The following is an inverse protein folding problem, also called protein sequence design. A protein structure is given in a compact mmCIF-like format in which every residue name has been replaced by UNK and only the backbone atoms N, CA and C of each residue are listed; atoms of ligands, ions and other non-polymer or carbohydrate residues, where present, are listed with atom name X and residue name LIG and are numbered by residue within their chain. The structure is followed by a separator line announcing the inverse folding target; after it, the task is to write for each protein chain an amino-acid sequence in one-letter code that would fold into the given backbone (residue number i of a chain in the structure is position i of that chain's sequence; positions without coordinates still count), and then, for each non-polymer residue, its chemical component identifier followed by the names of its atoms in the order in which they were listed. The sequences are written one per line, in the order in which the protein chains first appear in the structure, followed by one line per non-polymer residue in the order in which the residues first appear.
data_IF_492943949599
#
_entry.id   IF_492943949599
#
_cell.length_a   1.000
_cell.length_b   1.000
_cell.length_c   1.000
_cell.angle_alpha   90.00
_cell.angle_beta   90.00
_cell.angle_gamma   90.00
#
_symmetry.space_group_name_H-M   'P 1'
#
loop_
_entity.id
_entity.type
_entity.pdbx_description
1 polymer ?
#
# COMPACT_ATOMS: atom_id res chain seq x y z
N UNK A 1 18.76 -16.39 -0.26
CA UNK A 1 17.45 -15.56 -0.53
C UNK A 1 16.18 -16.14 0.33
N UNK A 2 15.95 -15.27 1.08
CA UNK A 2 14.50 -15.98 1.56
C UNK A 2 13.04 -14.99 1.16
N UNK A 3 12.41 -16.12 0.22
CA UNK A 3 11.57 -16.03 -0.56
C UNK A 3 10.46 -15.87 0.71
N UNK A 4 10.16 -14.30 1.06
CA UNK A 4 8.87 -14.25 2.12
C UNK A 4 7.72 -14.09 1.36
N UNK A 5 7.05 -15.11 2.22
CA UNK A 5 5.79 -14.95 1.36
C UNK A 5 4.49 -13.99 2.51
N UNK A 6 4.57 -13.06 1.23
CA UNK A 6 3.02 -12.26 1.72
C UNK A 6 1.71 -12.58 1.90
N UNK A 7 1.48 -12.49 3.53
CA UNK A 7 -0.11 -13.17 3.84
C UNK A 7 -0.85 -13.08 3.04
N UNK A 8 -1.11 -13.55 1.78
CA UNK A 8 -2.38 -13.46 0.79
C UNK A 8 -3.50 -13.85 1.57
N UNK A 9 -3.44 -14.37 2.17
CA UNK A 9 -4.86 -15.37 2.73
C UNK A 9 -5.51 -13.77 3.65
N UNK A 10 -4.94 -12.98 4.36
CA UNK A 10 -5.97 -12.05 4.82
C UNK A 10 -6.23 -10.99 4.18
N UNK A 11 -7.10 -10.41 4.82
CA UNK A 11 -7.72 -9.23 4.07
C UNK A 11 -6.80 -8.02 3.98
N UNK A 12 -5.93 -7.40 4.78
CA UNK A 12 -4.79 -6.54 4.91
C UNK A 12 -3.60 -7.01 3.76
N UNK A 13 -3.16 -8.60 3.89
CA UNK A 13 -2.03 -8.63 2.84
C UNK A 13 -2.84 -8.69 1.52
N UNK A 14 -4.01 -8.93 1.32
CA UNK A 14 -4.66 -8.59 -0.23
C UNK A 14 -4.82 -7.53 -0.55
N UNK A 15 -4.89 -6.48 0.19
CA UNK A 15 -5.14 -5.24 -0.43
C UNK A 15 -3.68 -4.69 -0.99
N UNK A 16 -2.58 -5.35 0.33
CA UNK A 16 -1.10 -4.72 0.39
C UNK A 16 -0.53 -4.91 -0.98
N UNK A 17 -0.44 -6.47 -1.78
CA UNK A 17 -0.45 -6.58 -3.00
C UNK A 17 -1.13 -6.11 -4.10
N UNK A 18 -2.49 -5.92 -3.87
CA UNK A 18 -2.83 -4.32 -5.06
C UNK A 18 -2.33 -3.77 -5.11
N UNK A 19 -2.18 -2.97 -4.15
CA UNK A 19 -0.95 -1.84 -3.62
C UNK A 19 -0.19 -1.71 -4.00
N UNK A 20 0.57 -2.60 -4.17
CA UNK A 20 2.12 -2.55 -4.17
C UNK A 20 2.35 -2.86 -5.98
N UNK A 21 1.37 -3.66 -6.64
CA UNK A 21 1.53 -4.04 -7.97
C UNK A 21 1.25 -2.42 -8.52
N UNK A 22 0.49 -1.78 -7.82
CA UNK A 22 -0.07 -0.69 -8.81
C UNK A 22 1.03 0.33 -8.00
N UNK A 23 1.16 0.52 -7.56
CA UNK A 23 2.16 1.50 -7.16
C UNK A 23 3.05 1.09 -7.80
N UNK A 24 3.65 0.12 -8.15
CA UNK A 24 5.25 -0.27 -8.68
C UNK A 24 5.01 0.10 -10.25
N UNK A 25 3.28 -0.31 -11.03
CA UNK A 25 3.39 0.52 -12.21
C UNK A 25 3.72 1.84 -12.61
N UNK A 26 3.66 2.46 -11.39
CA UNK A 26 3.85 4.68 -11.70
C UNK A 26 2.73 4.70 -12.33
N UNK A 27 1.36 4.11 -12.97
CA UNK A 27 0.38 4.09 -13.36
C UNK A 27 -0.27 5.08 -12.88
N UNK A 28 -0.19 6.73 -12.70
CA UNK A 28 -1.36 7.49 -11.94
C UNK A 28 -3.26 7.01 -12.07
N UNK A 29 -3.20 6.74 -13.48
CA UNK A 29 -4.94 6.05 -13.57
C UNK A 29 -4.97 5.00 -12.81
N UNK A 30 -4.00 4.24 -12.78
CA UNK A 30 -3.92 2.47 -11.99
C UNK A 30 -4.53 3.37 -10.58
N UNK A 31 -3.39 4.05 -10.06
CA UNK A 31 -3.50 4.48 -8.53
C UNK A 31 -4.72 5.41 -8.39
N UNK A 32 -5.32 6.24 -8.70
CA UNK A 32 -6.61 6.77 -9.03
C UNK A 32 -8.02 6.12 -8.60
N UNK A 33 -7.84 4.68 -9.63
CA UNK A 33 -8.89 4.07 -9.27
C UNK A 33 -8.90 2.98 -8.06
N UNK A 34 -7.40 2.80 -7.79
CA UNK A 34 -7.53 1.86 -6.83
C UNK A 34 -7.40 2.49 -5.42
N UNK A 35 -7.61 3.53 -5.25
CA UNK A 35 -7.73 4.54 -4.22
C UNK A 35 -9.45 5.18 -4.48
N UNK A 36 -9.81 5.23 -5.36
CA UNK A 36 -11.45 5.07 -5.32
C UNK A 36 -12.08 3.93 -4.99
N UNK A 37 -11.41 2.27 -5.11
CA UNK A 37 -12.27 1.53 -4.91
C UNK A 37 -11.98 0.41 -3.61
N UNK A 38 -11.05 0.91 -2.97
CA UNK A 38 -10.69 0.39 -1.59
C UNK A 38 -10.31 1.50 -0.73
N UNK A 39 -10.57 2.28 -0.70
CA UNK A 39 -10.45 3.41 0.38
C UNK A 39 -11.89 3.40 1.22
N UNK A 40 -11.86 3.21 2.30
CA UNK A 40 -13.11 3.95 3.48
C UNK A 40 -13.47 5.26 2.87
N UNK A 41 -14.67 5.64 3.22
CA UNK A 41 -15.30 7.04 2.79
C UNK A 41 -14.72 7.93 4.01
N UNK A 42 -14.81 7.31 5.25
CA UNK A 42 -13.99 7.80 6.69
C UNK A 42 -11.93 8.52 5.74
N UNK A 43 -11.54 7.37 5.13
CA UNK A 43 -9.96 7.88 5.33
C UNK A 43 -10.07 8.49 4.03
N UNK A 44 -11.38 8.67 3.00
CA UNK A 44 -11.25 9.89 1.32
C UNK A 44 -11.50 11.47 2.28
N UNK A 45 -12.63 11.17 3.73
CA UNK A 45 -12.74 12.18 4.22
C UNK A 45 -11.06 13.03 4.83
N UNK A 46 -10.08 12.27 5.23
CA UNK A 46 -8.78 13.09 5.69
C UNK A 46 -8.17 13.87 4.24
N UNK A 47 -8.27 13.17 3.42
CA UNK A 47 -7.30 13.73 1.73
C UNK A 47 -8.28 12.94 0.68
N UNK A 48 -8.02 13.59 -0.15
CA UNK A 48 -9.43 13.96 -1.50
C UNK A 48 -8.42 12.01 -1.98
N UNK A 49 -8.87 11.63 -3.46
CA UNK A 49 -8.45 10.56 -3.85
C UNK A 49 -7.24 10.87 -4.71
N UNK A 50 -7.59 12.29 -5.31
CA UNK A 50 -6.58 12.91 -6.22
C UNK A 50 -5.55 13.00 -5.40
N UNK A 51 -5.94 14.48 -4.22
CA UNK A 51 -4.30 14.42 -3.55
C UNK A 51 -3.79 12.95 -2.90
N UNK A 52 -3.96 12.31 -2.54
CA UNK A 52 -3.69 10.77 -2.23
C UNK A 52 -3.11 10.01 -3.52
N UNK A 53 -3.47 10.10 -4.60
CA UNK A 53 -3.00 9.88 -5.59
C UNK A 53 -1.82 10.14 -6.06
N UNK A 54 -1.63 11.97 -6.65
CA UNK A 54 -0.60 12.33 -6.33
C UNK A 54 0.24 12.66 -6.08
N UNK A 55 0.23 11.90 -4.33
CA UNK A 55 1.39 11.94 -3.45
C UNK A 55 1.73 10.53 -3.71
N UNK A 56 0.80 9.47 -4.26
CA UNK A 56 1.85 8.22 -4.55
C UNK A 56 2.65 8.06 -5.58
N UNK A 57 1.91 9.27 -6.65
CA UNK A 57 2.74 9.27 -8.16
C UNK A 57 4.21 9.69 -7.59
N UNK A 58 4.27 11.28 -6.29
CA UNK A 58 5.17 11.71 -6.21
C UNK A 58 6.43 10.82 -5.73
N UNK A 59 5.80 10.33 -4.76
CA UNK A 59 6.82 9.18 -3.84
C UNK A 59 7.13 8.05 -4.68
N UNK A 60 6.53 7.41 -6.20
CA UNK A 60 7.11 6.21 -6.78
C UNK A 60 8.06 7.05 -7.69
N UNK A 61 8.24 8.56 -8.18
CA UNK A 61 8.95 9.45 -9.06
C UNK A 61 10.29 9.43 -7.63
N UNK A 62 10.35 9.25 -6.81
CA UNK A 62 11.76 9.66 -5.66
C UNK A 62 12.00 8.32 -5.37
N UNK A 63 11.03 7.04 -5.49
CA UNK A 63 11.80 5.74 -4.75
C UNK A 63 11.50 4.82 -5.94
N UNK A 64 11.18 5.24 -7.33
CA UNK A 64 10.46 4.14 -8.35
C UNK A 64 10.32 2.74 -7.56
N UNK A 65 10.38 1.93 -8.39
CA UNK A 65 9.81 0.38 -7.72
C UNK A 65 10.53 -0.03 -6.18
N UNK A 66 9.22 -0.26 -5.43
CA UNK A 66 9.57 -1.05 -4.14
C UNK A 66 10.06 -2.49 -4.28
N UNK A 67 11.01 -3.64 -3.18
CA UNK A 67 11.20 -4.38 -3.16
C UNK A 67 10.70 -4.58 -1.53
N UNK A 68 9.74 -5.63 -1.50
CA UNK A 68 9.46 -6.22 0.32
C UNK A 68 10.44 -7.15 0.39
N UNK A 69 10.99 -6.40 1.99
CA UNK A 69 12.49 -7.18 2.44
C UNK A 69 11.52 -7.69 3.96
N UNK A 70 10.78 -7.33 4.21
CA UNK A 70 9.89 -8.18 5.32
C UNK A 70 8.54 -7.87 6.15
N UNK A 71 7.64 -8.81 5.65
CA UNK A 71 6.49 -8.25 6.49
C UNK A 71 6.23 -8.88 7.74
N UNK A 72 5.66 -7.83 8.75
CA UNK A 72 4.80 -8.50 10.01
C UNK A 72 3.58 -8.04 9.74
N UNK A 73 3.14 -9.37 9.59
CA UNK A 73 1.66 -9.22 10.07
C UNK A 73 1.25 -9.16 11.38
N UNK A 74 0.64 -8.20 12.12
CA UNK A 74 0.13 -7.61 13.26
C UNK A 74 -1.47 -8.46 13.58
N UNK A 75 -1.74 -8.31 12.72
CA UNK A 75 -3.25 -8.78 13.01
C UNK A 75 -3.67 -9.39 11.40
N UNK A 76 -4.93 -10.44 10.96
CA UNK A 76 -5.56 -10.62 9.44
C UNK A 76 -6.33 -8.76 8.68
N UNK A 77 -6.08 -7.78 10.01
CA UNK A 77 -6.82 -6.41 9.35
C UNK A 77 -5.50 -5.62 9.48
N UNK A 78 -4.18 -6.35 9.20
CA UNK A 78 -3.38 -4.88 9.85
C UNK A 78 -1.77 -5.24 9.23
N UNK A 79 -1.00 -5.22 8.72
CA UNK A 79 0.67 -5.32 8.76
C UNK A 79 1.58 -4.19 8.63
N UNK A 80 2.33 -4.59 8.77
CA UNK A 80 3.62 -3.87 8.66
C UNK A 80 4.63 -4.53 7.96
N UNK A 81 5.09 -3.53 7.01
CA UNK A 81 6.02 -3.98 5.83
C UNK A 81 7.27 -3.28 5.93
N UNK A 82 8.04 -3.85 5.55
CA UNK A 82 10.05 -3.43 5.14
C UNK A 82 9.88 -3.45 3.84
N UNK A 83 10.37 -2.50 2.81
CA UNK A 83 10.40 -2.13 1.62
C UNK A 83 11.95 -1.63 1.02
N UNK A 84 12.16 -1.72 0.27
CA UNK A 84 13.36 -1.10 -0.13
C UNK A 84 13.16 -0.69 -1.90
N UNK A 85 13.46 0.52 -1.64
CA UNK A 85 13.38 1.44 -3.06
C UNK A 85 14.66 0.79 -4.32
N UNK A 86 14.33 0.52 -5.37
CA UNK A 86 14.88 0.11 -6.47
C UNK A 86 15.67 1.23 -7.24
N UNK A 87 15.22 2.05 -7.00
CA UNK A 87 16.22 3.14 -7.39
C UNK A 87 17.32 3.66 -6.77
N UNK A 88 17.71 3.74 -5.58
CA UNK A 88 18.36 4.07 -4.19
C UNK A 88 18.30 3.55 -3.49
N UNK A 89 18.13 2.56 -3.35
CA UNK A 89 18.13 1.77 -1.99
C UNK A 89 17.67 2.16 -1.11
N UNK A 90 16.60 3.23 -0.47
CA UNK A 90 16.04 3.58 0.02
C UNK A 90 15.48 2.45 1.35
N UNK A 91 15.65 2.20 2.75
CA UNK A 91 14.39 1.64 3.05
C UNK A 91 13.75 2.50 3.52
N UNK A 92 11.76 1.71 3.52
CA UNK A 92 10.70 2.55 2.93
C UNK A 92 9.72 1.41 4.11
N UNK A 93 9.08 2.20 5.33
CA UNK A 93 7.99 1.26 5.97
C UNK A 93 6.92 1.40 5.79
N UNK A 94 5.99 0.67 5.41
CA UNK A 94 4.65 0.97 4.53
C UNK A 94 3.76 0.04 5.84
N UNK A 95 3.27 1.04 6.46
CA UNK A 95 2.07 0.64 7.11
C UNK A 95 0.20 0.38 6.87
N UNK A 96 -0.57 -0.63 7.09
CA UNK A 96 -1.92 -0.77 6.44
C UNK A 96 -2.53 -1.42 7.35
N UNK A 97 -4.07 -0.92 7.63
CA UNK A 97 -4.75 -1.05 8.54
C UNK A 97 -6.10 -0.70 7.53
N UNK A 98 -6.49 -2.29 7.92
CA UNK A 98 -8.66 -2.59 6.69
C UNK A 98 -9.59 -3.12 8.05
N UNK A 99 -10.92 -2.25 7.40
CA UNK A 99 -11.65 -2.40 8.23
C UNK A 99 -12.01 -3.96 7.91
N UNK A 100 -13.10 -4.45 9.18
CA UNK A 100 -13.42 -5.78 9.30
C UNK A 100 -14.26 -6.08 8.73
N UNK A 101 -15.12 -5.31 8.44
CA UNK A 101 -16.86 -5.32 7.90
C UNK A 101 -16.09 -5.45 6.12
N UNK A 102 -16.72 -6.69 5.68
CA UNK A 102 -16.21 -6.66 4.12
C UNK A 102 -16.64 -5.70 3.52
N UNK A 103 -16.28 -4.74 2.05
CA UNK A 103 -14.94 -5.64 1.47
C UNK A 103 -13.51 -5.00 2.15
N UNK A 104 -13.80 -4.93 3.76
CA UNK A 104 -12.39 -4.47 4.46
C UNK A 104 -11.29 -3.51 3.43
N UNK A 105 -12.37 -2.14 3.26
CA UNK A 105 -12.06 -1.08 2.87
C UNK A 105 -10.77 -0.61 3.63
N UNK A 106 -9.71 0.40 3.07
CA UNK A 106 -8.24 0.85 3.64
C UNK A 106 -9.18 1.82 4.36
N UNK A 107 -8.42 1.88 5.62
CA UNK A 107 -8.69 2.62 7.13
C UNK A 107 -7.41 3.76 6.92
N UNK A 108 -6.47 3.02 6.73
CA UNK A 108 -5.36 3.55 6.97
C UNK A 108 -4.02 2.71 5.60
N UNK A 109 -3.39 3.66 5.28
CA UNK A 109 -2.23 3.49 4.59
C UNK A 109 -0.92 4.56 4.59
N UNK A 110 0.19 4.21 5.43
CA UNK A 110 1.39 5.22 5.49
C UNK A 110 2.46 4.65 4.71
N UNK A 111 3.27 5.03 4.14
CA UNK A 111 4.35 5.29 3.73
C UNK A 111 5.81 6.06 3.89
N UNK A 112 6.94 5.94 4.93
CA UNK A 112 7.58 6.69 5.79
C UNK A 112 9.23 6.34 5.00
#
# INVERSE_FOLDING_TARGET
MSTQTIPQFTPAGRLFITFLGTFNSGDRRAMSGFISENYSPFAILQQSPDARAAEHVALFQQLGRLAVRSIQQLSPLEIDVQAESRTNGQSVSIYMRVAAEPPHQILELVLS
#
